data_IF_120180573241
#
_entry.id   IF_120180573241
#
_cell.length_a   1.000
_cell.length_b   1.000
_cell.length_c   1.000
_cell.angle_alpha   90.00
_cell.angle_beta   90.00
_cell.angle_gamma   90.00
#
_symmetry.space_group_name_H-M   'P 1'
#
loop_
_entity.id
_entity.type
_entity.pdbx_description
1 polymer ?
#
# COMPACT_ATOMS: atom_id res chain seq x y z
N UNK A 1 29.05 0.96 9.92
CA UNK A 1 28.21 1.85 10.94
C UNK A 1 27.84 0.70 11.79
N UNK A 2 27.78 0.95 13.00
CA UNK A 2 27.00 0.10 13.76
C UNK A 2 25.70 0.75 14.06
N UNK A 3 24.57 0.19 13.38
CA UNK A 3 23.41 1.00 13.75
C UNK A 3 23.14 0.72 15.21
N UNK A 4 22.47 1.78 16.01
CA UNK A 4 21.96 1.45 17.21
C UNK A 4 21.13 0.52 16.94
N UNK A 5 21.50 0.26 18.63
CA UNK A 5 20.29 -0.29 18.86
C UNK A 5 19.12 0.11 19.22
N UNK A 6 17.71 -0.50 19.12
CA UNK A 6 16.65 0.31 19.56
C UNK A 6 16.68 -0.19 21.05
N UNK A 7 15.84 1.98 22.01
CA UNK A 7 16.00 2.02 23.23
C UNK A 7 15.05 0.80 23.67
N UNK A 8 13.79 0.49 22.99
CA UNK A 8 12.43 0.07 23.93
C UNK A 8 12.51 -1.83 23.26
N UNK A 9 11.57 -2.58 24.47
CA UNK A 9 11.63 -3.40 23.67
C UNK A 9 12.50 -4.22 23.65
N UNK A 10 13.87 -4.46 24.32
CA UNK A 10 14.30 -4.94 24.20
C UNK A 10 15.41 -5.11 22.96
N UNK A 11 15.71 -3.79 22.50
CA UNK A 11 16.32 -3.52 21.44
C UNK A 11 15.17 -3.87 19.88
N UNK A 12 14.18 -4.04 20.25
CA UNK A 12 13.13 -4.49 19.15
C UNK A 12 12.44 -3.13 19.03
N UNK A 13 12.17 -2.31 19.66
CA UNK A 13 11.77 -0.83 19.20
C UNK A 13 10.29 -0.83 19.65
N UNK A 14 9.18 -0.22 18.61
CA UNK A 14 7.66 0.45 18.96
C UNK A 14 7.30 -1.11 18.58
N UNK A 15 5.74 -1.14 19.26
CA UNK A 15 5.07 -2.31 18.84
C UNK A 15 4.13 -1.87 18.43
N UNK A 16 3.64 -2.26 16.98
CA UNK A 16 2.39 -1.75 16.00
C UNK A 16 1.61 -3.19 15.95
N UNK A 17 0.45 -3.31 16.81
CA UNK A 17 -0.80 -4.13 16.74
C UNK A 17 -1.80 -3.21 15.65
N UNK A 18 -1.47 -4.33 14.45
CA UNK A 18 -1.94 -4.25 13.35
C UNK A 18 -3.84 -4.97 13.14
N UNK A 19 -4.57 -4.17 13.30
CA UNK A 19 -6.52 -4.79 12.15
C UNK A 19 -6.07 -4.33 10.99
N UNK A 20 -6.07 -5.56 10.23
CA UNK A 20 -6.62 -5.42 8.56
C UNK A 20 -7.57 -5.53 8.25
N UNK A 21 -8.67 -4.74 7.77
CA UNK A 21 -9.57 -5.31 7.33
C UNK A 21 -10.07 -5.46 5.37
N UNK A 22 -9.89 -6.61 5.16
CA UNK A 22 -10.26 -6.80 3.82
C UNK A 22 -11.50 -6.58 3.24
N UNK A 23 -11.33 -5.90 1.72
CA UNK A 23 -12.42 -5.92 1.10
C UNK A 23 -13.02 -8.00 1.13
N UNK A 24 -14.18 -7.67 0.67
CA UNK A 24 -14.76 -9.30 0.24
C UNK A 24 -14.24 -9.42 -1.39
N UNK A 25 -13.97 -10.60 -2.05
CA UNK A 25 -13.75 -10.82 -3.27
C UNK A 25 -15.18 -10.84 -3.63
N UNK A 26 -15.17 -10.29 -5.14
CA UNK A 26 -15.97 -10.04 -6.35
C UNK A 26 -16.70 -11.75 -5.91
N UNK A 27 -18.30 -11.51 -5.62
CA UNK A 27 -18.83 -13.13 -6.01
C UNK A 27 -19.13 -13.96 -7.49
N UNK A 28 -18.71 -15.43 -6.69
CA UNK A 28 -19.24 -15.86 -8.25
C UNK A 28 -20.11 -15.35 -8.58
N UNK A 29 -20.03 -16.09 -10.22
CA UNK A 29 -21.72 -16.19 -11.27
C UNK A 29 -22.41 -17.37 -10.60
N UNK A 30 -23.37 -17.31 -9.93
CA UNK A 30 -23.80 -18.12 -8.90
C UNK A 30 -24.22 -17.65 -7.39
N UNK A 31 -23.27 -16.69 -6.49
CA UNK A 31 -22.93 -16.85 -5.53
C UNK A 31 -23.87 -15.37 -5.01
N UNK A 32 -24.99 -15.44 -3.96
CA UNK A 32 -25.97 -14.47 -3.58
C UNK A 32 -25.42 -14.27 -2.27
N UNK A 33 -24.71 -12.46 -2.21
CA UNK A 33 -23.87 -12.50 -1.03
C UNK A 33 -25.18 -11.32 -0.38
N UNK A 34 -24.87 -11.37 1.05
CA UNK A 34 -26.02 -10.63 1.65
C UNK A 34 -25.13 -9.39 1.55
N UNK A 35 -26.21 -8.01 1.74
CA UNK A 35 -25.47 -6.30 2.08
C UNK A 35 -24.33 -5.92 2.49
N UNK A 36 -24.50 -6.60 4.16
CA UNK A 36 -24.08 -5.98 5.12
C UNK A 36 -22.81 -7.33 5.43
N UNK A 37 -22.42 -7.94 4.37
CA UNK A 37 -21.07 -9.10 4.53
C UNK A 37 -20.01 -8.08 4.55
N UNK A 38 -18.84 -8.67 5.51
CA UNK A 38 -17.88 -8.33 5.62
C UNK A 38 -16.80 -9.20 5.53
N UNK A 39 -15.37 -8.92 4.98
CA UNK A 39 -14.36 -10.15 5.51
C UNK A 39 -13.86 -10.16 7.25
N UNK A 40 -13.71 -11.48 7.20
CA UNK A 40 -12.90 -11.58 8.64
C UNK A 40 -11.68 -10.49 8.67
N UNK A 41 -11.76 -10.25 10.18
CA UNK A 41 -10.67 -8.53 9.90
C UNK A 41 -9.13 -9.68 10.38
N UNK A 42 -7.88 -9.58 9.67
CA UNK A 42 -6.99 -10.02 10.15
C UNK A 42 -6.21 -9.03 11.00
N UNK A 43 -5.76 -9.88 11.88
CA UNK A 43 -4.66 -9.09 13.17
C UNK A 43 -3.46 -10.00 13.55
N UNK A 44 -2.25 -8.53 13.48
CA UNK A 44 -1.15 -8.97 13.13
C UNK A 44 -0.26 -8.31 14.74
N UNK A 45 0.59 -8.51 14.78
CA UNK A 45 1.95 -7.23 15.32
C UNK A 45 3.28 -7.43 15.14
N UNK A 46 3.77 -6.56 15.11
CA UNK A 46 5.09 -6.59 14.46
C UNK A 46 5.77 -4.88 15.38
N UNK A 47 6.82 -5.55 15.66
CA UNK A 47 8.13 -4.30 16.38
C UNK A 47 8.93 -3.57 15.31
N UNK A 48 9.00 -2.19 15.07
CA UNK A 48 9.93 -1.73 14.25
C UNK A 48 10.70 -0.45 14.99
N UNK A 49 11.83 -0.59 14.34
CA UNK A 49 12.34 0.80 15.21
C UNK A 49 11.80 2.04 14.90
N UNK A 50 11.99 2.66 15.90
CA UNK A 50 11.42 4.14 15.90
C UNK A 50 12.26 5.18 14.91
N UNK A 51 13.53 4.87 14.24
CA UNK A 51 13.94 5.61 13.51
C UNK A 51 13.37 5.26 11.80
N UNK A 52 13.13 4.43 12.17
CA UNK A 52 12.14 3.66 10.05
C UNK A 52 11.15 5.28 9.94
N UNK A 53 11.70 5.21 8.67
CA UNK A 53 10.31 6.36 7.90
C UNK A 53 9.25 5.56 8.17
N UNK A 54 8.03 6.13 8.19
CA UNK A 54 6.43 6.17 7.32
C UNK A 54 6.46 5.26 7.01
N UNK A 55 7.19 5.67 5.37
CA UNK A 55 7.11 4.15 4.67
C UNK A 55 7.49 2.76 4.76
N UNK A 56 8.54 3.03 5.34
CA UNK A 56 9.37 1.37 6.46
C UNK A 56 8.21 0.91 6.91
N UNK A 57 7.66 1.73 8.23
CA UNK A 57 6.75 1.05 9.01
C UNK A 57 5.52 0.73 8.45
N UNK A 58 4.88 1.18 7.41
CA UNK A 58 3.89 0.86 7.17
C UNK A 58 3.67 -0.36 5.89
N UNK A 59 5.06 -0.55 5.36
CA UNK A 59 5.77 -1.64 4.64
C UNK A 59 5.77 -3.10 5.83
N UNK A 60 6.49 -2.48 6.60
CA UNK A 60 6.33 -3.86 7.80
C UNK A 60 5.24 -4.33 8.13
N UNK A 61 4.16 -3.53 8.87
CA UNK A 61 3.08 -3.62 9.12
C UNK A 61 1.96 -4.85 7.94
N UNK A 62 2.38 -4.32 6.53
CA UNK A 62 1.93 -4.89 5.60
C UNK A 62 2.45 -6.14 5.63
N UNK A 63 3.62 -6.37 5.83
CA UNK A 63 3.92 -7.64 5.86
C UNK A 63 4.13 -8.65 6.76
N UNK A 64 3.86 -8.01 8.17
CA UNK A 64 3.14 -8.47 8.83
C UNK A 64 2.00 -9.65 8.88
N UNK A 65 0.99 -8.88 8.37
CA UNK A 65 -0.28 -9.38 8.17
C UNK A 65 0.09 -10.80 6.75
N UNK A 66 0.73 -10.77 6.65
CA UNK A 66 1.25 -11.38 5.00
C UNK A 66 0.56 -11.16 3.83
N UNK A 67 0.50 -9.85 3.53
CA UNK A 67 0.39 -9.05 2.41
C UNK A 67 1.56 -9.16 1.53
N UNK A 68 1.22 -9.06 0.22
CA UNK A 68 2.24 -7.90 -0.61
C UNK A 68 2.61 -6.77 -0.65
N UNK A 69 3.21 -5.96 -0.09
CA UNK A 69 3.03 -4.04 -0.53
C UNK A 69 2.88 -3.84 -1.45
N UNK A 70 3.23 -4.69 -2.65
CA UNK A 70 2.54 -4.48 -3.95
C UNK A 70 1.63 -4.29 -4.54
N UNK A 71 0.63 -4.70 -3.90
CA UNK A 71 -0.91 -4.97 -4.36
C UNK A 71 -1.40 -3.88 -3.07
N UNK A 72 -1.28 -3.56 -2.42
CA UNK A 72 -1.54 -2.14 -1.71
C UNK A 72 -0.94 -0.92 -2.12
N UNK A 73 -1.04 -0.55 -2.92
CA UNK A 73 -0.17 0.19 -3.58
C UNK A 73 -0.14 1.70 -2.69
N UNK A 74 0.80 2.19 -2.20
CA UNK A 74 0.79 3.36 -1.38
C UNK A 74 2.48 4.04 -1.92
N UNK A 75 2.27 5.35 -1.57
CA UNK A 75 3.64 6.29 -2.19
C UNK A 75 3.71 7.38 -0.39
N UNK A 76 4.75 7.72 -0.20
CA UNK A 76 4.66 8.69 0.27
C UNK A 76 5.48 9.64 -0.32
N UNK A 77 5.03 10.71 -0.66
CA UNK A 77 5.56 12.19 -1.64
C UNK A 77 5.42 13.47 -0.73
N UNK A 78 6.21 13.91 -0.11
CA UNK A 78 6.78 14.83 0.50
C UNK A 78 6.49 14.49 2.16
N UNK A 79 5.51 15.40 2.37
CA UNK A 79 4.71 14.82 3.68
C UNK A 79 3.81 14.00 4.01
N UNK A 80 2.93 14.20 2.99
CA UNK A 80 1.93 13.34 2.41
C UNK A 80 1.74 11.73 1.95
N UNK A 81 1.25 10.83 3.05
CA UNK A 81 0.78 9.15 2.72
C UNK A 81 -0.46 9.07 1.61
N UNK A 82 0.07 8.43 -0.14
CA UNK A 82 -0.69 8.62 -0.67
C UNK A 82 -1.10 6.90 -1.45
N UNK A 83 -2.39 6.96 -0.84
CA UNK A 83 -3.23 5.13 -1.47
C UNK A 83 -4.44 6.00 -1.82
N UNK A 84 -4.59 4.51 -2.72
CA UNK A 84 -6.39 4.43 -3.03
C UNK A 84 -7.11 3.45 -2.68
N UNK A 85 -5.83 2.32 -2.41
CA UNK A 85 -6.27 0.63 -1.91
C UNK A 85 -6.41 0.35 -0.61
N UNK A 86 -6.64 1.51 0.46
CA UNK A 86 -6.99 1.29 1.84
C UNK A 86 -6.62 2.64 2.72
N UNK A 87 -6.94 2.58 3.40
CA UNK A 87 -7.17 3.81 4.57
C UNK A 87 -6.92 3.13 6.12
N UNK A 88 -5.55 4.37 6.66
CA UNK A 88 -4.92 3.83 7.82
C UNK A 88 -5.35 4.58 8.39
N UNK A 89 -5.94 4.20 9.91
CA UNK A 89 -5.97 4.72 11.32
C UNK A 89 -5.16 4.36 12.18
N UNK A 90 -4.89 5.40 13.17
CA UNK A 90 -4.33 4.66 14.28
C UNK A 90 -4.75 5.51 15.68
N UNK A 91 -4.24 4.22 16.49
CA UNK A 91 -4.66 4.88 17.94
C UNK A 91 -3.67 4.16 19.30
N UNK A 92 -3.46 5.20 20.05
CA UNK A 92 -2.19 4.94 20.99
C UNK A 92 -3.06 4.36 22.31
N UNK A 93 -2.90 2.79 22.37
CA UNK A 93 -3.79 2.41 23.80
C UNK A 93 -3.52 3.29 25.11
N UNK A 94 -4.67 3.60 25.83
CA UNK A 94 -4.63 4.58 27.43
C UNK A 94 -5.01 6.21 27.52
N UNK A 95 -4.95 6.57 27.99
CA UNK A 95 -5.31 7.89 28.20
C UNK A 95 -4.80 9.05 26.77
N UNK A 96 -4.54 8.49 26.08
CA UNK A 96 -3.65 9.57 25.40
C UNK A 96 -5.13 10.10 23.95
N UNK A 97 -4.74 11.75 24.02
CA UNK A 97 -5.68 11.78 23.05
C UNK A 97 -5.92 11.76 21.26
N UNK A 98 -4.68 10.83 20.90
CA UNK A 98 -4.62 10.35 19.95
C UNK A 98 -5.22 8.77 20.00
N UNK A 99 -6.44 8.84 19.20
CA UNK A 99 -7.34 8.06 19.27
C UNK A 99 -8.04 8.23 18.25
N UNK A 100 -8.05 7.01 17.22
CA UNK A 100 -9.26 7.07 15.76
C UNK A 100 -8.18 7.93 15.00
N UNK A 101 -7.41 8.47 14.81
CA UNK A 101 -6.42 9.43 14.00
C UNK A 101 -6.69 8.58 12.53
N UNK A 102 -6.48 9.92 11.53
CA UNK A 102 -6.19 9.09 10.02
C UNK A 102 -4.70 9.18 9.83
N UNK A 103 -4.00 8.54 9.65
CA UNK A 103 -2.33 8.30 8.91
C UNK A 103 -2.52 8.92 7.64
N UNK A 104 -2.53 10.33 7.47
CA UNK A 104 -2.11 10.70 6.13
C UNK A 104 -1.08 11.61 5.70
N UNK A 105 -0.36 11.94 6.81
CA UNK A 105 0.74 12.66 6.81
C UNK A 105 2.11 11.96 7.58
N UNK A 106 3.67 12.17 7.39
CA UNK A 106 4.58 12.20 7.78
C UNK A 106 4.76 12.68 9.61
N UNK A 107 4.02 14.17 9.24
CA UNK A 107 3.68 14.99 10.62
C UNK A 107 2.82 14.17 11.50
N UNK A 108 1.63 13.32 11.10
CA UNK A 108 1.11 12.61 11.85
C UNK A 108 1.98 11.64 12.61
N UNK A 109 2.70 11.00 11.92
CA UNK A 109 3.79 10.17 12.19
C UNK A 109 4.70 10.40 13.18
N UNK A 110 5.42 11.59 12.70
CA UNK A 110 6.45 11.92 13.82
C UNK A 110 5.72 12.33 15.09
N UNK A 111 4.79 12.69 15.11
CA UNK A 111 3.58 13.15 16.51
C UNK A 111 3.38 11.38 16.99
N UNK A 112 2.89 10.48 16.36
CA UNK A 112 2.56 9.34 16.78
C UNK A 112 3.72 9.18 17.56
N UNK A 113 4.82 8.77 16.73
CA UNK A 113 5.95 8.17 17.38
C UNK A 113 6.60 8.62 18.70
N UNK A 114 6.61 10.21 18.85
CA UNK A 114 6.89 10.50 19.85
C UNK A 114 6.33 10.64 21.07
N UNK A 115 4.55 10.44 20.65
CA UNK A 115 3.65 10.02 22.12
C UNK A 115 3.62 8.50 22.03
N UNK A 116 4.03 7.36 21.65
CA UNK A 116 3.97 6.35 21.63
C UNK A 116 5.47 5.91 22.49
N UNK A 117 6.47 6.36 22.14
CA UNK A 117 7.70 6.76 22.88
C UNK A 117 7.44 7.27 24.50
N UNK A 118 6.74 8.20 24.82
CA UNK A 118 6.42 8.86 26.28
C UNK A 118 6.10 7.63 26.84
N UNK A 119 5.61 6.94 26.50
CA UNK A 119 4.87 5.78 27.38
C UNK A 119 5.69 4.65 27.45
N UNK A 120 6.16 4.15 28.96
CA UNK A 120 7.08 2.88 29.36
C UNK A 120 6.59 2.00 28.76
N UNK A 121 5.23 1.64 28.21
CA UNK A 121 5.86 0.65 26.79
C UNK A 121 5.23 1.00 25.42
N UNK A 122 5.97 1.41 25.05
CA UNK A 122 5.85 1.90 23.38
C UNK A 122 4.96 0.93 22.32
N UNK A 123 3.44 1.24 22.54
CA UNK A 123 2.21 0.46 21.27
C UNK A 123 1.41 1.36 21.09
N UNK A 124 1.37 0.95 19.50
CA UNK A 124 0.65 1.72 18.33
C UNK A 124 -0.69 0.75 18.14
N UNK A 125 -1.59 0.81 18.18
CA UNK A 125 -2.72 0.38 16.98
C UNK A 125 -3.22 1.15 15.94
N UNK A 126 -2.81 0.19 14.95
CA UNK A 126 -2.79 0.86 13.70
C UNK A 126 -4.19 0.14 13.03
N UNK A 127 -5.15 0.21 12.43
CA UNK A 127 -6.06 -0.20 12.00
C UNK A 127 -6.16 0.18 10.04
N UNK A 128 -6.18 -0.90 9.36
CA UNK A 128 -5.95 -0.76 7.94
C UNK A 128 -7.24 -1.62 7.06
N UNK A 129 -7.93 -0.45 6.45
CA UNK A 129 -9.27 -0.74 6.05
C UNK A 129 -8.81 -0.57 4.55
N UNK A 130 -9.07 -2.04 3.51
CA UNK A 130 -8.70 -1.67 2.21
C UNK A 130 -10.39 -1.36 1.74
N UNK A 131 -10.33 -0.64 0.85
CA UNK A 131 -11.25 0.07 0.03
C UNK A 131 -11.84 -0.64 -0.99
N UNK A 132 -13.04 -0.75 -1.35
CA UNK A 132 -13.18 -1.53 -2.69
C UNK A 132 -13.54 -0.97 -3.91
N UNK A 133 -12.59 -1.23 -4.50
CA UNK A 133 -12.79 -0.33 -5.91
C UNK A 133 -13.73 -0.78 -6.84
N UNK A 134 -14.88 -0.57 -6.43
CA UNK A 134 -16.16 -1.10 -7.47
C UNK A 134 -17.06 0.29 -7.68
N UNK A 135 -17.13 0.78 -8.89
CA UNK A 135 -17.81 1.94 -9.01
C UNK A 135 -19.50 0.67 -8.99
N UNK A 136 -19.75 1.51 -7.64
CA UNK A 136 -21.56 1.14 -6.94
C UNK A 136 -21.90 1.20 -5.87
N UNK A 137 -22.79 2.45 -5.35
CA UNK A 137 -23.14 2.36 -4.20
C UNK A 137 -22.43 3.01 -2.79
N UNK A 138 -22.15 4.29 -2.71
CA UNK A 138 -22.41 4.81 -1.15
C UNK A 138 -23.90 5.46 -0.91
N UNK A 139 -24.75 4.40 -0.30
CA UNK A 139 -25.77 4.72 0.80
C UNK A 139 -26.38 3.90 1.63
N UNK A 140 -26.14 3.72 2.29
CA UNK A 140 -26.39 3.68 3.53
C UNK A 140 -25.70 3.57 5.04
N UNK A 141 -25.31 4.81 5.44
CA UNK A 141 -24.73 5.10 6.92
C UNK A 141 -26.19 4.92 7.54
N UNK A 142 -26.75 3.51 8.51
CA UNK A 142 -27.87 3.19 9.75
C UNK A 142 -27.44 4.67 10.44
N UNK A 143 -28.20 5.59 10.57
CA UNK A 143 -28.26 6.43 11.95
C UNK A 143 -29.69 6.25 11.49
N UNK A 144 -30.63 5.87 13.10
CA UNK A 144 -31.79 5.97 13.34
C UNK A 144 -32.38 7.17 13.06
N UNK A 145 -33.97 7.06 13.56
CA UNK A 145 -34.54 8.61 12.98
C UNK A 145 -35.33 9.82 13.65
N UNK A 146 -34.46 11.17 12.93
CA UNK A 146 -35.16 11.96 13.13
C UNK A 146 -35.77 12.62 11.70
N UNK A 147 -36.96 13.36 11.42
CA UNK A 147 -38.06 13.38 10.63
C UNK A 147 -37.33 15.28 10.35
N UNK A 148 -37.05 15.47 9.63
CA UNK A 148 -38.49 16.36 8.58
C UNK A 148 -37.54 17.09 7.22
N UNK A 149 -38.86 16.99 6.10
CA UNK A 149 -38.84 17.71 5.13
C UNK A 149 -38.29 18.92 4.62
N UNK A 150 -37.19 19.39 3.50
CA UNK A 150 -37.89 20.00 2.17
C UNK A 150 -37.09 19.71 0.87
N UNK A 151 -37.38 19.18 0.15
CA UNK A 151 -37.92 20.13 -1.19
C UNK A 151 -36.68 20.42 -2.31
N UNK A 152 -37.43 19.50 -3.08
CA UNK A 152 -36.26 19.65 -5.00
C UNK A 152 -35.63 20.70 -5.40
N UNK A 153 -34.69 19.92 -6.13
CA UNK A 153 -33.31 20.47 -7.22
C UNK A 153 -34.00 21.49 -7.98
N UNK A 154 -33.28 22.35 -9.03
CA UNK A 154 -31.86 21.57 -10.00
C UNK A 154 -30.90 22.73 -9.96
N UNK A 155 -29.55 22.38 -10.56
CA UNK A 155 -28.69 22.84 -11.95
C UNK A 155 -27.49 23.07 -11.64
N UNK A 156 -26.80 22.12 -12.95
CA UNK A 156 -25.82 22.38 -13.54
C UNK A 156 -24.10 23.00 -12.60
N UNK A 157 -23.34 21.81 -12.50
CA UNK A 157 -22.08 21.62 -12.71
C UNK A 157 -21.06 20.73 -12.65
N UNK A 158 -21.89 19.67 -13.00
CA UNK A 158 -20.96 18.05 -13.16
C UNK A 158 -20.38 18.17 -14.50
N UNK A 159 -18.44 18.64 -13.84
CA UNK A 159 -17.39 18.10 -14.71
C UNK A 159 -16.48 18.35 -14.25
N UNK A 160 -15.99 17.99 -13.20
CA UNK A 160 -14.95 18.34 -12.62
C UNK A 160 -13.80 17.33 -12.14
N UNK A 161 -14.62 16.10 -11.34
CA UNK A 161 -14.08 15.30 -10.68
C UNK A 161 -13.26 13.39 -11.61
N UNK A 162 -12.68 13.89 -12.65
CA UNK A 162 -12.30 12.91 -13.10
C UNK A 162 -10.33 13.69 -13.31
N UNK A 163 -10.04 13.72 -12.40
CA UNK A 163 -8.36 13.95 -12.46
C UNK A 163 -8.11 12.73 -12.91
N UNK A 164 -7.59 13.17 -14.27
CA UNK A 164 -6.80 11.93 -14.56
C UNK A 164 -4.97 11.84 -13.96
N UNK A 165 -5.24 10.67 -12.97
CA UNK A 165 -3.76 9.91 -12.87
C UNK A 165 -2.95 10.05 -14.04
N UNK A 166 -2.32 10.83 -14.81
CA UNK A 166 -1.23 11.09 -15.43
C UNK A 166 -0.06 10.32 -14.90
N UNK A 167 0.05 9.28 -15.61
CA UNK A 167 1.59 8.56 -15.01
C UNK A 167 2.47 9.71 -15.57
N UNK A 168 3.60 10.05 -14.94
CA UNK A 168 4.40 11.27 -15.82
C UNK A 168 4.86 10.70 -17.17
N UNK A 169 5.29 10.61 -18.43
CA UNK A 169 5.81 10.01 -19.76
C UNK A 169 7.20 9.21 -19.58
N UNK A 170 8.06 9.55 -18.49
CA UNK A 170 8.88 8.88 -18.38
C UNK A 170 8.42 7.37 -17.00
N UNK A 171 7.36 7.39 -16.04
CA UNK A 171 6.74 6.64 -15.69
C UNK A 171 6.00 5.28 -16.73
N UNK A 172 5.11 6.07 -17.64
CA UNK A 172 4.69 5.55 -18.40
C UNK A 172 5.62 4.32 -19.51
N UNK A 173 6.96 5.36 -19.73
CA UNK A 173 8.27 4.60 -20.63
C UNK A 173 8.19 3.44 -19.80
N UNK A 174 8.75 3.53 -18.85
CA UNK A 174 9.30 2.72 -17.86
C UNK A 174 8.30 1.58 -17.46
N UNK A 175 7.21 1.59 -17.33
CA UNK A 175 6.22 0.34 -17.23
C UNK A 175 6.08 -0.58 -18.62
N UNK A 176 5.58 0.68 -19.79
CA UNK A 176 5.84 -0.60 -20.84
C UNK A 176 6.96 -1.11 -21.20
N UNK A 177 8.70 -0.47 -20.62
CA UNK A 177 9.70 -1.11 -20.84
C UNK A 177 9.64 -2.17 -20.09
N UNK A 178 9.05 -2.26 -18.86
CA UNK A 178 9.00 -3.61 -17.77
C UNK A 178 7.99 -4.52 -18.42
N UNK A 179 6.86 -4.63 -19.58
CA UNK A 179 6.63 -5.04 -20.39
C UNK A 179 7.10 -6.27 -21.23
N UNK A 180 7.54 -5.06 -22.01
CA UNK A 180 8.82 -5.49 -23.10
C UNK A 180 9.84 -6.41 -22.47
N UNK A 181 10.17 -6.19 -21.13
CA UNK A 181 11.43 -6.90 -20.77
C UNK A 181 10.34 -8.27 -20.29
N UNK A 182 9.83 -8.45 -19.67
CA UNK A 182 9.16 -9.44 -19.54
C UNK A 182 8.87 -10.23 -20.77
N UNK A 183 8.33 -9.92 -21.66
CA UNK A 183 7.91 -11.04 -23.40
C UNK A 183 9.41 -10.95 -23.90
N UNK A 184 10.35 -10.66 -23.75
CA UNK A 184 12.05 -10.31 -23.94
C UNK A 184 12.20 -11.64 -24.01
N UNK A 185 12.63 -11.42 -22.33
CA UNK A 185 13.26 -12.65 -21.48
C UNK A 185 11.84 -13.93 -20.57
N UNK A 186 11.10 -13.82 -21.62
CA UNK A 186 10.22 -14.94 -21.35
C UNK A 186 11.00 -16.55 -21.75
N UNK A 187 10.64 -17.25 -20.64
CA UNK A 187 11.94 -18.60 -21.10
C UNK A 187 11.19 -19.83 -21.61
N UNK A 188 11.42 -20.49 -23.08
CA UNK A 188 11.12 -20.41 -23.57
C UNK A 188 11.64 -22.08 -23.48
N UNK A 189 12.28 -22.57 -22.59
CA UNK A 189 12.49 -24.14 -22.20
C UNK A 189 11.55 -24.61 -21.22
N UNK A 190 11.21 -25.66 -21.42
CA UNK A 190 10.09 -26.22 -20.71
C UNK A 190 10.97 -26.99 -19.32
N UNK A 191 12.09 -27.02 -19.41
CA UNK A 191 13.29 -27.36 -18.09
C UNK A 191 13.67 -26.12 -17.74
N UNK A 192 13.37 -25.40 -18.01
CA UNK A 192 13.42 -24.25 -17.02
C UNK A 192 12.46 -23.79 -15.71
N UNK A 193 13.02 -23.85 -14.49
CA UNK A 193 11.79 -23.18 -13.55
C UNK A 193 11.35 -21.77 -13.37
N UNK A 194 12.06 -21.24 -13.99
CA UNK A 194 12.00 -19.59 -14.35
C UNK A 194 10.89 -19.11 -15.27
N UNK A 195 9.81 -18.46 -15.28
CA UNK A 195 9.51 -18.16 -16.19
C UNK A 195 9.82 -16.92 -17.07
N UNK A 196 10.46 -16.48 -15.78
CA UNK A 196 11.73 -15.20 -17.20
C UNK A 196 12.69 -15.58 -16.99
N UNK A 197 13.68 -15.81 -17.72
CA UNK A 197 15.08 -16.26 -17.53
C UNK A 197 16.17 -15.54 -18.85
N UNK A 198 17.34 -14.63 -18.32
CA UNK A 198 18.42 -14.30 -19.13
C UNK A 198 19.37 -15.64 -19.44
N UNK A 199 19.43 -15.58 -20.51
CA UNK A 199 20.43 -16.55 -21.34
C UNK A 199 22.28 -15.84 -20.92
N UNK A 200 22.72 -16.64 -20.38
CA UNK A 200 24.61 -16.28 -20.03
C UNK A 200 25.18 -16.74 -21.16
N UNK A 201 25.17 -16.00 -22.20
CA UNK A 201 26.38 -16.32 -23.14
C UNK A 201 27.97 -16.49 -22.74
N UNK A 202 28.38 -17.22 -23.04
CA UNK A 202 28.70 -18.55 -23.86
C UNK A 202 27.49 -19.78 -23.05
N UNK A 203 27.62 -19.66 -22.00
CA UNK A 203 27.42 -20.60 -20.99
C UNK A 203 25.84 -21.62 -21.50
N UNK A 204 25.18 -20.69 -21.77
CA UNK A 204 23.72 -20.86 -21.61
C UNK A 204 23.21 -21.44 -20.71
N UNK A 205 23.85 -20.63 -19.40
CA UNK A 205 22.78 -21.00 -17.93
C UNK A 205 21.86 -19.87 -18.04
N UNK A 206 20.85 -20.55 -17.43
CA UNK A 206 19.62 -19.64 -17.21
C UNK A 206 19.96 -18.79 -16.18
N UNK A 207 19.71 -17.61 -16.22
CA UNK A 207 19.84 -16.73 -15.35
C UNK A 207 18.34 -16.27 -14.58
N UNK A 208 17.77 -16.41 -13.56
CA UNK A 208 16.00 -16.47 -13.39
C UNK A 208 16.36 -15.09 -13.48
N UNK A 209 15.41 -14.24 -13.78
CA UNK A 209 14.76 -12.58 -13.74
C UNK A 209 13.66 -12.40 -12.72
N UNK A 210 13.72 -11.52 -11.42
CA UNK A 210 12.79 -11.95 -10.84
C UNK A 210 12.03 -10.19 -10.66
N UNK A 211 10.85 -10.16 -10.26
CA UNK A 211 10.02 -8.76 -11.01
C UNK A 211 11.09 -7.71 -10.28
N UNK A 212 12.22 -7.57 -9.44
CA UNK A 212 12.75 -6.82 -8.81
C UNK A 212 14.33 -6.39 -9.73
N UNK A 213 14.38 -7.51 -10.27
CA UNK A 213 15.88 -7.57 -11.84
C UNK A 213 15.06 -6.50 -12.56
N UNK A 214 13.97 -6.73 -13.16
CA UNK A 214 13.05 -5.77 -14.34
C UNK A 214 12.89 -4.17 -13.79
N UNK A 215 12.35 -4.62 -12.82
CA UNK A 215 12.09 -3.13 -11.83
C UNK A 215 13.20 -2.28 -11.93
N UNK A 216 14.02 -3.15 -11.95
CA UNK A 216 15.90 -2.12 -11.66
C UNK A 216 16.47 -1.79 -12.91
N UNK A 217 16.15 -2.61 -14.18
CA UNK A 217 16.83 -2.34 -15.31
C UNK A 217 15.76 -1.45 -16.35
N UNK A 218 14.57 -1.25 -15.84
CA UNK A 218 13.81 -0.46 -16.76
C UNK A 218 13.97 1.30 -16.51
N UNK A 219 14.10 1.28 -15.32
CA UNK A 219 14.82 2.93 -15.60
C UNK A 219 15.76 3.03 -16.17
N UNK A 220 16.93 2.12 -15.77
CA UNK A 220 18.18 2.45 -16.58
C UNK A 220 17.84 2.72 -17.95
N UNK A 221 17.53 1.67 -18.41
CA UNK A 221 16.91 1.55 -20.47
C UNK A 221 16.18 2.74 -20.98
N UNK A 222 15.18 3.25 -20.07
CA UNK A 222 14.52 4.41 -20.31
C UNK A 222 15.63 5.79 -20.41
N UNK A 223 16.31 5.82 -19.72
CA UNK A 223 17.63 6.81 -19.08
C UNK A 223 18.22 6.99 -20.37
N UNK A 224 18.90 5.33 -20.29
CA UNK A 224 19.54 5.59 -21.88
C UNK A 224 19.53 5.92 -23.14
N UNK A 225 18.41 4.91 -23.30
CA UNK A 225 17.62 5.83 -24.75
C UNK A 225 17.54 7.06 -24.63
N UNK A 226 17.16 7.67 -23.75
CA UNK A 226 17.11 9.46 -24.07
C UNK A 226 18.35 9.97 -24.34
N UNK A 227 19.22 9.39 -23.18
CA UNK A 227 20.65 10.12 -23.56
C UNK A 227 21.47 9.82 -25.06
N UNK A 228 20.92 8.80 -25.54
CA UNK A 228 21.14 8.35 -27.36
C UNK A 228 20.19 9.42 -28.25
N UNK A 229 19.34 9.89 -28.06
CA UNK A 229 18.53 10.99 -28.69
C UNK A 229 19.19 12.35 -29.06
N UNK A 230 19.71 12.65 -30.23
CA UNK A 230 20.66 13.93 -30.34
C UNK A 230 19.53 15.10 -30.57
#
# INVERSE_FOLDING_TARGET
>A
MRSSASEYNEGQGIKYVVTFHPTLPPPKASEKRRRNARAEAIKSSTYVHEKLSLAEVIEACILAIGRDPQLLQFKVVGTQLRTTAFTIKYSIPGRSALKDMQLTTTTHYDELSKEAVKKGSPEVKLEITEDANDGQSEDELALGPQQKKRKVCPSTDSCAYLIFFQLTDEEEEIAETIVQLKATYMCADKRCSSPTCFLGNPTGQHIRLTPMHLSTWAPAIVRGSKSSSP
#
